data_IF_606771578665
#
_entry.id   IF_606771578665
#
_cell.length_a   1.000
_cell.length_b   1.000
_cell.length_c   1.000
_cell.angle_alpha   90.00
_cell.angle_beta   90.00
_cell.angle_gamma   90.00
#
_symmetry.space_group_name_H-M   'P 1'
#
loop_
_entity.id
_entity.type
_entity.pdbx_description
1 polymer ?
#
# COMPACT_ATOMS: atom_id res chain seq x y z
N UNK A 1 16.41 -5.95 21.32
CA UNK A 1 16.29 -4.96 20.13
C UNK A 1 15.43 -4.71 19.14
N UNK A 2 16.52 -5.68 18.07
CA UNK A 2 15.45 -6.39 17.23
C UNK A 2 14.23 -6.79 17.36
N UNK A 3 14.17 -8.29 17.49
CA UNK A 3 13.29 -9.00 18.13
C UNK A 3 12.47 -8.51 19.08
N UNK A 4 13.00 -7.79 20.06
CA UNK A 4 11.63 -7.02 20.83
C UNK A 4 11.14 -6.01 19.92
N UNK A 5 11.09 -5.63 19.47
CA UNK A 5 10.45 -4.74 18.06
C UNK A 5 9.55 -5.22 17.40
N UNK A 6 10.43 -6.48 16.68
CA UNK A 6 9.56 -7.25 16.12
C UNK A 6 8.19 -8.06 16.65
N UNK A 7 8.74 -8.28 18.07
CA UNK A 7 7.35 -8.80 18.70
C UNK A 7 6.37 -7.92 19.53
N UNK A 8 6.71 -6.62 19.85
CA UNK A 8 5.94 -5.43 19.90
C UNK A 8 5.17 -5.56 18.35
N UNK A 9 5.42 -5.13 17.50
CA UNK A 9 4.89 -4.85 16.14
C UNK A 9 3.86 -6.03 15.93
N UNK A 10 4.54 -7.35 16.13
CA UNK A 10 2.99 -8.31 15.78
C UNK A 10 2.31 -8.33 16.50
N UNK A 11 2.47 -7.97 18.01
CA UNK A 11 1.09 -8.02 19.07
C UNK A 11 0.15 -7.09 18.93
N UNK A 12 0.83 -5.66 18.18
CA UNK A 12 0.35 -4.67 17.61
C UNK A 12 -0.56 -4.59 16.80
N UNK A 13 0.03 -5.22 15.86
CA UNK A 13 -0.98 -5.53 14.22
C UNK A 13 -1.69 -6.32 14.50
N UNK A 14 -1.42 -7.90 15.02
CA UNK A 14 -2.15 -8.51 15.46
C UNK A 14 -3.87 -8.08 16.17
N UNK A 15 -3.63 -6.96 17.54
CA UNK A 15 -4.44 -5.83 17.64
C UNK A 15 -5.29 -5.30 17.32
N UNK A 16 -4.44 -4.50 16.23
CA UNK A 16 -5.07 -3.63 14.88
C UNK A 16 -6.35 -4.43 14.22
N UNK A 17 -6.18 -5.51 13.84
CA UNK A 17 -6.60 -6.48 13.01
C UNK A 17 -7.86 -6.95 13.56
N UNK A 18 -7.87 -7.35 15.41
CA UNK A 18 -8.63 -7.61 15.85
C UNK A 18 -9.98 -6.74 16.34
N UNK A 19 -9.44 -5.20 16.20
CA UNK A 19 -10.23 -4.19 16.61
C UNK A 19 -10.88 -3.65 15.33
N UNK A 20 -10.35 -4.00 13.81
CA UNK A 20 -10.77 -3.79 12.52
C UNK A 20 -12.05 -4.37 12.44
N UNK A 21 -11.50 -5.67 12.86
CA UNK A 21 -12.68 -7.03 12.48
C UNK A 21 -13.99 -6.64 13.84
N UNK A 22 -13.54 -6.47 14.86
CA UNK A 22 -14.58 -6.08 16.19
C UNK A 22 -14.57 -7.75 16.45
N UNK A 23 -13.30 -8.68 16.66
CA UNK A 23 -12.87 -9.78 17.29
C UNK A 23 -12.26 -10.60 16.48
N UNK A 24 -13.48 -11.60 15.45
CA UNK A 24 -12.86 -12.88 14.46
C UNK A 24 -12.11 -11.81 13.34
N UNK A 25 -11.18 -12.54 12.74
CA UNK A 25 -10.45 -11.96 11.87
C UNK A 25 -10.54 -12.62 10.89
N UNK A 26 -11.05 -12.45 9.71
CA UNK A 26 -11.53 -13.33 8.56
C UNK A 26 -10.05 -14.05 7.96
N UNK A 27 -10.35 -14.54 6.53
CA UNK A 27 -9.36 -15.43 5.87
C UNK A 27 -9.22 -14.57 4.88
N UNK A 28 -10.53 -13.65 4.41
CA UNK A 28 -10.50 -12.39 3.39
C UNK A 28 -11.87 -11.69 3.77
N UNK A 29 -11.86 -10.66 3.24
CA UNK A 29 -12.08 -9.59 3.16
C UNK A 29 -12.37 -8.73 2.27
N UNK A 30 -12.82 -8.00 1.47
CA UNK A 30 -12.50 -7.13 0.15
C UNK A 30 -13.44 -5.64 0.72
N UNK A 31 -12.88 -4.49 -0.43
CA UNK A 31 -14.13 -3.43 0.21
C UNK A 31 -13.87 -2.86 -1.46
N UNK A 32 -14.18 -2.43 -2.04
CA UNK A 32 -15.12 -2.00 -3.31
C UNK A 32 -14.98 -0.25 -3.13
N UNK A 33 -15.85 0.26 -2.22
CA UNK A 33 -16.10 1.73 -2.93
C UNK A 33 -15.01 2.36 -1.66
N UNK A 34 -15.08 3.52 -2.20
CA UNK A 34 -13.19 4.64 -2.30
C UNK A 34 -13.61 5.19 -1.31
N UNK A 35 -14.73 5.11 0.17
CA UNK A 35 -15.00 5.38 1.50
C UNK A 35 -14.44 4.79 2.43
N UNK A 36 -14.80 3.03 1.91
CA UNK A 36 -14.68 2.10 2.73
C UNK A 36 -13.00 1.91 2.67
N UNK A 37 -12.50 1.94 1.61
CA UNK A 37 -10.68 2.12 1.24
C UNK A 37 -10.22 3.07 2.16
N UNK A 38 -11.13 4.20 1.92
CA UNK A 38 -10.20 5.44 2.61
C UNK A 38 -10.53 4.80 4.21
N UNK A 39 -10.85 4.64 4.73
CA UNK A 39 -11.80 4.23 6.36
C UNK A 39 -10.54 3.03 7.05
N UNK A 40 -10.01 2.13 5.68
CA UNK A 40 -9.74 1.09 6.28
C UNK A 40 -7.82 1.93 6.51
N UNK A 41 -7.73 1.98 5.25
CA UNK A 41 -6.20 2.72 4.98
C UNK A 41 -5.81 3.75 6.20
N UNK A 42 -6.63 4.64 6.40
CA UNK A 42 -6.46 5.27 7.79
C UNK A 42 -6.76 5.02 8.85
N UNK A 43 -7.37 3.59 9.13
CA UNK A 43 -7.31 3.01 10.21
C UNK A 43 -5.90 2.18 10.39
N UNK A 44 -5.56 1.96 8.90
CA UNK A 44 -4.04 1.13 9.45
C UNK A 44 -3.33 2.47 9.63
N UNK A 45 -2.81 3.45 8.78
CA UNK A 45 -2.21 4.45 9.03
C UNK A 45 -1.71 5.53 9.99
N UNK A 46 -3.10 5.61 10.75
CA UNK A 46 -3.44 6.35 11.83
C UNK A 46 -3.19 5.45 13.10
N UNK A 47 -3.05 4.19 13.11
CA UNK A 47 -2.52 2.93 13.89
C UNK A 47 -1.35 2.93 15.12
N UNK A 48 -1.13 2.78 16.18
CA UNK A 48 0.24 2.74 16.65
C UNK A 48 1.28 1.11 16.17
N UNK A 49 0.27 0.17 15.40
CA UNK A 49 0.99 -0.56 15.08
C UNK A 49 1.57 -0.15 13.39
N UNK A 50 3.18 -0.56 13.44
CA UNK A 50 3.53 -0.18 12.18
C UNK A 50 3.24 -1.00 11.14
N UNK A 51 3.00 0.04 9.81
CA UNK A 51 2.77 -0.91 8.61
C UNK A 51 4.02 -0.43 7.75
N UNK A 52 4.06 -1.09 6.60
CA UNK A 52 5.03 -1.40 5.62
C UNK A 52 4.23 -1.59 4.36
N UNK A 53 4.08 -0.63 3.30
CA UNK A 53 3.38 -0.79 2.02
C UNK A 53 4.67 -0.59 1.02
N UNK A 54 4.42 -1.88 0.40
CA UNK A 54 5.59 -1.90 -0.66
C UNK A 54 4.90 -1.46 -2.19
N UNK A 55 5.62 -1.00 -3.02
CA UNK A 55 4.95 0.42 -3.48
C UNK A 55 5.21 -0.55 -5.03
N UNK A 56 4.35 -0.08 -6.50
CA UNK A 56 4.30 -0.74 -7.38
C UNK A 56 5.40 -1.05 -8.45
N UNK A 57 6.28 -0.83 -8.04
CA UNK A 57 7.77 -0.36 -9.12
C UNK A 57 8.81 -1.32 -8.41
N UNK A 58 8.72 -0.50 -7.28
CA UNK A 58 10.17 -0.93 -6.30
C UNK A 58 10.02 -0.50 -4.73
N UNK A 59 10.62 -0.78 -3.95
CA UNK A 59 10.56 0.00 -2.22
C UNK A 59 9.62 -0.22 -1.26
N UNK A 60 9.57 0.37 -0.32
CA UNK A 60 8.66 0.92 0.53
C UNK A 60 8.17 1.50 1.21
N UNK A 61 6.94 2.12 1.68
CA UNK A 61 6.90 2.95 2.66
C UNK A 61 5.88 3.31 3.03
N UNK A 62 5.85 3.60 4.79
CA UNK A 62 4.26 3.42 6.02
C UNK A 62 3.73 4.54 5.40
N UNK A 63 1.92 3.76 5.08
CA UNK A 63 0.54 4.79 5.58
C UNK A 63 0.50 5.32 6.12
N UNK A 64 0.43 6.86 6.25
CA UNK A 64 0.10 8.03 7.56
C UNK A 64 -1.48 8.03 7.23
N UNK A 65 -1.84 8.29 5.98
CA UNK A 65 -3.45 8.45 6.15
C UNK A 65 -4.15 8.38 4.80
N UNK A 66 -5.24 8.59 4.51
CA UNK A 66 -6.05 8.67 3.26
C UNK A 66 -7.04 9.23 3.36
N UNK A 67 -7.43 10.12 2.18
CA UNK A 67 -8.59 11.16 1.83
C UNK A 67 -9.32 11.36 0.45
N UNK A 68 -10.18 11.63 0.01
CA UNK A 68 -10.80 11.76 -0.89
C UNK A 68 -9.40 12.60 -2.23
N UNK A 69 -9.22 12.45 -3.37
CA UNK A 69 -8.48 12.79 -4.11
C UNK A 69 -9.17 14.10 -4.75
N UNK A 70 -8.96 15.05 -5.35
CA UNK A 70 -9.45 16.14 -5.88
C UNK A 70 -10.32 15.30 -7.27
N UNK A 71 -8.94 14.50 -8.21
CA UNK A 71 -9.11 13.55 -9.26
C UNK A 71 -10.12 12.14 -8.82
N UNK A 72 -11.41 12.54 -10.12
CA UNK A 72 -12.58 11.76 -9.75
C UNK A 72 -12.20 10.70 -9.71
N UNK A 73 -12.91 9.91 -8.65
CA UNK A 73 -13.03 8.40 -8.35
C UNK A 73 -11.43 8.05 -8.01
N UNK A 74 -10.45 9.09 -7.57
CA UNK A 74 -9.65 8.58 -6.94
C UNK A 74 -9.05 8.89 -5.25
N UNK A 75 -8.31 8.37 -4.59
CA UNK A 75 -8.05 8.95 -3.44
C UNK A 75 -6.65 9.28 -3.41
N UNK A 76 -6.18 9.99 -2.25
CA UNK A 76 -5.21 10.73 -1.87
C UNK A 76 -4.26 9.62 -0.47
N UNK A 77 -3.39 9.11 -0.69
CA UNK A 77 -2.80 8.22 0.31
C UNK A 77 -1.49 9.01 0.43
N UNK A 78 -1.43 9.51 1.94
CA UNK A 78 -0.08 9.89 2.65
C UNK A 78 0.83 9.01 3.05
N UNK A 79 1.81 9.33 2.30
CA UNK A 79 3.10 8.34 2.60
C UNK A 79 3.86 9.36 3.09
N UNK A 80 3.83 10.17 3.63
CA UNK A 80 4.64 11.57 3.74
C UNK A 80 4.61 12.37 3.03
N UNK A 81 4.15 12.26 1.57
CA UNK A 81 4.14 12.97 0.04
C UNK A 81 2.77 12.20 -0.12
N UNK A 82 1.72 13.21 -0.78
CA UNK A 82 0.64 13.15 -1.61
C UNK A 82 0.42 12.21 -2.60
N UNK A 83 -0.05 11.41 -2.62
CA UNK A 83 0.16 10.30 -3.72
C UNK A 83 -1.19 9.78 -4.11
N UNK A 84 -1.78 10.49 -5.06
CA UNK A 84 -2.81 10.42 -5.66
C UNK A 84 -2.99 8.73 -6.78
N UNK A 85 -4.23 7.94 -6.55
CA UNK A 85 -4.29 6.58 -6.78
C UNK A 85 -5.76 6.32 -7.61
N UNK A 86 -6.03 5.66 -8.37
CA UNK A 86 -7.50 4.99 -8.55
C UNK A 86 -7.78 3.81 -8.32
N UNK A 87 -8.45 3.75 -7.02
CA UNK A 87 -8.66 2.06 -5.80
C UNK A 87 -9.59 1.43 -7.00
N UNK A 88 -9.15 0.10 -7.33
CA UNK A 88 -10.09 -0.50 -8.08
C UNK A 88 -10.55 -1.44 -6.72
N UNK A 89 -9.83 -1.77 -5.72
CA UNK A 89 -10.18 -2.07 -4.81
C UNK A 89 -9.13 -2.64 -3.40
N UNK A 90 -10.13 -2.88 -2.48
CA UNK A 90 -9.05 -3.07 -1.16
C UNK A 90 -9.20 -4.83 -0.81
N UNK A 91 -8.26 -5.86 -0.49
CA UNK A 91 -8.14 -6.94 -0.53
C UNK A 91 -7.97 -7.75 1.14
N UNK A 92 -7.91 -7.37 2.29
CA UNK A 92 -7.31 -8.10 3.52
C UNK A 92 -7.19 -9.90 3.07
N UNK A 93 -6.30 -10.02 3.06
CA UNK A 93 -5.95 -11.83 2.95
C UNK A 93 -5.37 -12.04 4.24
N UNK A 94 -5.77 -13.45 5.08
CA UNK A 94 -5.11 -13.97 5.87
C UNK A 94 -4.82 -15.19 5.23
N UNK A 95 -3.98 -16.44 6.19
CA UNK A 95 -4.26 -17.86 5.91
C UNK A 95 -4.24 -18.80 7.00
N UNK A 96 -5.04 -20.25 7.10
CA UNK A 96 -5.61 -21.05 8.06
C UNK A 96 -4.30 -21.69 8.60
N UNK A 97 -3.67 -21.66 9.86
CA UNK A 97 -2.52 -21.66 10.55
C UNK A 97 -1.71 -21.50 10.40
N UNK A 98 -1.76 -20.06 9.71
CA UNK A 98 -0.43 -18.93 9.90
C UNK A 98 -0.90 -17.93 10.94
N UNK A 99 0.51 -17.30 11.54
CA UNK A 99 0.66 -15.92 12.14
C UNK A 99 0.09 -15.15 11.18
N UNK A 100 -0.65 -14.22 12.09
CA UNK A 100 -1.21 -12.89 11.60
C UNK A 100 -0.25 -11.74 11.05
N UNK A 101 1.03 -12.19 11.13
CA UNK A 101 2.33 -11.60 10.02
C UNK A 101 2.26 -11.78 9.18
N UNK A 102 1.41 -12.34 8.51
CA UNK A 102 1.30 -13.16 6.78
C UNK A 102 -0.14 -12.55 6.27
N UNK A 103 -0.96 -11.82 7.19
CA UNK A 103 -1.94 -11.32 7.01
C UNK A 103 -2.06 -10.01 6.23
N UNK A 104 -2.10 -9.63 5.36
CA UNK A 104 -1.98 -8.52 4.05
C UNK A 104 -3.38 -7.87 3.76
N UNK A 105 -2.62 -6.61 3.26
CA UNK A 105 -4.30 -5.66 2.45
C UNK A 105 -3.08 -5.67 1.18
N UNK A 106 -4.03 -5.54 0.27
CA UNK A 106 -3.81 -5.65 -0.98
C UNK A 106 -4.67 -4.65 -1.72
N UNK A 107 -4.08 -3.81 -1.80
CA UNK A 107 -4.61 -2.65 -2.61
C UNK A 107 -4.73 -2.62 -4.45
N UNK A 108 -5.67 -2.91 -5.08
CA UNK A 108 -5.60 -2.83 -6.83
C UNK A 108 -6.01 -1.66 -7.20
N UNK A 109 -5.19 -1.43 -8.42
CA UNK A 109 -5.33 -0.01 -9.06
C UNK A 109 -6.22 -0.07 -10.19
N UNK A 110 -7.11 0.67 -10.57
CA UNK A 110 -7.38 0.87 -12.08
C UNK A 110 -6.74 1.58 -12.84
N UNK A 111 -6.53 1.23 -14.31
CA UNK A 111 -5.76 2.17 -14.91
C UNK A 111 -6.15 4.12 -14.89
N UNK A 112 -5.39 4.85 -14.27
CA UNK A 112 -5.46 6.44 -14.43
C UNK A 112 -4.81 6.69 -15.75
N UNK A 113 -5.64 7.38 -16.46
CA UNK A 113 -4.65 8.76 -17.73
C UNK A 113 -3.61 9.31 -16.98
N UNK A 114 -3.03 9.45 -17.69
CA UNK A 114 -1.35 10.10 -17.52
C UNK A 114 -1.73 11.38 -17.95
N UNK A 115 -1.07 12.23 -16.72
CA UNK A 115 -1.02 13.85 -17.55
C UNK A 115 -0.47 14.39 -18.19
N UNK A 116 -0.69 15.44 -19.11
CA UNK A 116 0.42 15.24 -20.02
C UNK A 116 1.55 16.87 -19.00
N UNK A 117 2.95 16.37 -19.41
CA UNK A 117 3.58 15.74 -21.06
C UNK A 117 3.58 13.90 -20.64
N UNK A 118 3.48 13.71 -20.04
CA UNK A 118 3.87 12.28 -19.71
C UNK A 118 2.76 11.40 -20.69
N UNK A 119 1.68 11.39 -21.19
CA UNK A 119 0.63 10.84 -21.59
C UNK A 119 1.23 9.65 -22.75
N UNK A 120 2.72 9.98 -23.19
CA UNK A 120 3.74 8.57 -23.93
C UNK A 120 4.57 7.92 -23.07
N UNK A 121 5.14 8.34 -21.86
CA UNK A 121 5.57 8.01 -20.78
C UNK A 121 5.38 6.09 -20.69
N UNK A 122 6.43 5.55 -20.25
CA UNK A 122 6.49 4.58 -20.13
C UNK A 122 6.13 3.87 -18.95
N UNK A 123 6.27 5.22 -17.85
CA UNK A 123 6.26 4.92 -16.57
C UNK A 123 4.89 5.34 -15.95
N UNK A 124 4.49 3.94 -15.10
CA UNK A 124 3.47 3.98 -14.08
C UNK A 124 3.11 4.75 -13.06
N UNK A 125 4.29 5.55 -12.86
CA UNK A 125 4.24 6.50 -12.13
C UNK A 125 4.81 8.16 -12.51
N UNK A 126 4.13 9.09 -12.23
CA UNK A 126 4.32 10.53 -12.34
C UNK A 126 4.39 11.20 -11.46
N UNK A 127 5.54 12.27 -11.01
CA UNK A 127 5.48 13.40 -10.09
C UNK A 127 4.89 14.86 -11.09
N UNK A 128 4.14 15.50 -10.15
CA UNK A 128 3.27 16.37 -11.09
C UNK A 128 3.10 17.79 -10.10
N UNK A 129 2.71 19.14 -10.85
CA UNK A 129 2.44 19.74 -9.75
C UNK A 129 0.84 20.20 -10.74
N UNK A 130 -0.07 19.64 -9.25
CA UNK A 130 -1.04 20.56 -9.29
C UNK A 130 -1.41 22.16 -8.97
N UNK A 131 -2.16 22.52 -9.95
CA UNK A 131 -2.73 23.93 -10.26
C UNK A 131 -3.71 24.22 -9.87
N UNK A 132 -4.48 23.28 -9.91
CA UNK A 132 -5.98 23.32 -10.00
C UNK A 132 -6.49 22.16 -9.73
N UNK A 133 -7.75 21.57 -8.49
CA UNK A 133 -8.31 20.70 -8.43
C UNK A 133 -8.37 19.72 -9.01
N UNK A 134 -7.49 18.53 -9.85
CA UNK A 134 -7.46 17.27 -10.68
C UNK A 134 -6.75 18.17 -11.91
N UNK A 135 -6.29 19.71 -11.89
CA UNK A 135 -5.33 20.14 -13.21
C UNK A 135 -3.81 19.90 -12.86
N UNK A 136 -3.50 19.20 -13.73
CA UNK A 136 -1.71 18.93 -13.34
C UNK A 136 -0.97 19.52 -14.46
N UNK A 137 0.47 20.22 -14.29
CA UNK A 137 1.62 20.76 -14.95
C UNK A 137 2.41 19.77 -14.54
N UNK A 138 3.37 20.08 -15.59
CA UNK A 138 4.83 19.30 -15.73
C UNK A 138 5.51 19.80 -14.47
N UNK A 139 6.39 18.60 -13.48
CA UNK A 139 6.98 18.77 -12.52
C UNK A 139 8.37 20.00 -12.89
N UNK A 140 8.44 20.17 -13.84
CA UNK A 140 9.65 20.98 -13.79
C UNK A 140 9.13 22.56 -14.05
N UNK A 141 7.71 23.05 -13.73
CA UNK A 141 6.96 23.87 -13.65
C UNK A 141 7.66 24.87 -12.04
N UNK A 142 7.34 23.43 -11.10
CA UNK A 142 7.39 24.08 -9.92
C UNK A 142 9.22 24.23 -9.41
N UNK A 143 10.39 23.74 -10.13
CA UNK A 143 11.43 23.91 -10.24
C UNK A 143 11.87 25.49 -10.74
N UNK A 144 11.50 25.44 -12.14
CA UNK A 144 12.05 26.95 -12.75
C UNK A 144 10.89 27.93 -12.41
N UNK A 145 10.03 27.74 -12.59
CA UNK A 145 8.57 28.75 -11.92
C UNK A 145 7.67 29.04 -11.21
N UNK A 146 8.05 28.69 -9.53
CA UNK A 146 7.61 28.93 -8.77
C UNK A 146 6.64 30.05 -8.42
N UNK A 147 7.45 31.20 -8.92
CA UNK A 147 6.83 32.20 -8.38
C UNK A 147 5.65 32.64 -9.36
N UNK A 148 5.16 31.98 -10.66
CA UNK A 148 4.10 31.91 -11.39
C UNK A 148 3.09 30.82 -11.04
N UNK A 149 3.05 30.06 -10.33
CA UNK A 149 2.46 29.50 -9.83
C UNK A 149 1.23 29.77 -8.99
N UNK A 150 -0.12 29.24 -8.72
CA UNK A 150 -1.18 30.03 -8.14
C UNK A 150 -0.74 29.24 -6.35
N UNK A 151 -0.26 30.05 -5.55
CA UNK A 151 -0.18 29.81 -4.36
C UNK A 151 -0.75 28.49 -3.41
N UNK A 152 -1.70 28.07 -4.18
CA UNK A 152 -2.04 26.63 -3.50
C UNK A 152 -1.40 25.83 -4.25
N UNK A 153 -1.24 25.40 -5.06
CA UNK A 153 -0.23 24.84 -5.72
C UNK A 153 0.46 23.97 -5.33
N UNK A 154 0.77 22.93 -5.44
CA UNK A 154 1.24 21.08 -4.75
C UNK A 154 1.86 20.50 -5.18
N UNK A 155 3.03 20.23 -5.24
CA UNK A 155 3.82 18.62 -5.81
C UNK A 155 2.91 17.33 -5.09
N UNK A 156 1.88 16.72 -6.39
CA UNK A 156 1.49 15.68 -6.02
C UNK A 156 2.23 14.20 -6.75
N UNK A 157 2.29 13.28 -6.37
CA UNK A 157 3.08 11.81 -7.25
C UNK A 157 1.22 10.69 -7.89
N UNK A 158 1.57 10.56 -8.69
CA UNK A 158 0.33 9.58 -9.32
C UNK A 158 0.79 8.32 -9.59
N UNK A 159 -0.12 7.55 -8.95
CA UNK A 159 0.04 6.25 -9.35
C UNK A 159 -0.55 5.36 -10.90
N UNK A 160 -0.30 5.53 -11.85
CA UNK A 160 -1.55 5.08 -13.03
C UNK A 160 -1.87 4.34 -13.31
N UNK A 161 -0.83 3.45 -12.60
CA UNK A 161 -1.31 1.45 -13.06
C UNK A 161 -0.76 1.01 -11.56
N UNK A 162 -0.38 -0.47 -11.46
CA UNK A 162 -0.43 -1.30 -10.80
C UNK A 162 -0.47 -1.58 -9.81
N UNK A 163 -0.35 -2.22 -8.22
CA UNK A 163 -0.57 -2.80 -7.24
C UNK A 163 0.01 -2.37 -5.69
N UNK A 164 -0.26 -2.56 -4.99
CA UNK A 164 0.43 -2.36 -3.45
C UNK A 164 0.02 -3.59 -2.47
N UNK A 165 0.65 -3.28 -1.64
CA UNK A 165 0.64 -4.69 -0.68
C UNK A 165 1.32 -3.85 0.92
N UNK A 166 0.15 -3.72 1.21
CA UNK A 166 0.88 -3.26 2.99
C UNK A 166 0.59 -4.61 3.93
N UNK A 167 1.70 -5.29 4.57
CA UNK A 167 2.05 -5.98 5.69
C UNK A 167 2.58 -5.54 7.12
N UNK A 168 2.02 -5.44 8.20
CA UNK A 168 3.24 -5.67 9.54
C UNK A 168 4.36 -5.38 9.45
N UNK A 169 4.77 -3.86 9.76
CA UNK A 169 6.62 -3.48 9.40
C UNK A 169 7.52 -4.54 10.45
N UNK A 170 6.62 -5.48 11.59
CA UNK A 170 7.41 -6.49 12.12
C UNK A 170 7.99 -7.49 11.22
N UNK A 171 6.53 -8.03 10.12
CA UNK A 171 6.62 -9.42 9.36
C UNK A 171 7.85 -9.62 8.51
N UNK A 172 8.31 -11.19 8.52
CA UNK A 172 9.12 -11.93 7.93
C UNK A 172 8.88 -11.28 6.30
N UNK A 173 7.95 -11.02 5.62
CA UNK A 173 7.99 -10.63 4.27
C UNK A 173 8.50 -9.45 3.96
N UNK A 174 8.72 -8.27 5.37
CA UNK A 174 9.04 -7.07 5.54
C UNK A 174 10.74 -7.19 5.63
N UNK A 175 11.33 -7.85 6.40
CA UNK A 175 12.91 -8.41 6.88
C UNK A 175 13.05 -8.44 5.54
N UNK A 176 12.88 -9.25 4.57
CA UNK A 176 13.40 -9.53 3.48
C UNK A 176 13.55 -8.77 2.08
N UNK A 177 15.14 -8.03 1.92
CA UNK A 177 15.37 -7.33 1.34
C UNK A 177 14.97 -7.49 -0.06
N UNK A 178 14.85 -8.64 -0.50
CA UNK A 178 14.46 -9.70 -1.90
C UNK A 178 12.99 -9.05 -2.10
N UNK A 179 11.69 -8.74 -1.52
CA UNK A 179 10.97 -8.54 -1.65
C UNK A 179 10.56 -7.44 -2.46
N UNK A 180 11.21 -6.65 -1.74
CA UNK A 180 11.01 -5.00 -2.32
C UNK A 180 11.34 -4.96 -3.85
N UNK A 181 11.50 -6.27 -4.88
CA UNK A 181 11.29 -6.07 -6.63
C UNK A 181 9.93 -5.84 -7.11
N UNK A 182 8.54 -5.35 -6.33
CA UNK A 182 7.11 -5.59 -7.21
C UNK A 182 6.94 -6.78 -7.56
N UNK A 183 7.47 -7.69 -6.88
CA UNK A 183 6.82 -9.48 -7.62
C UNK A 183 5.12 -8.98 -7.06
N UNK A 184 4.50 -8.60 -6.18
CA UNK A 184 3.50 -8.08 -5.64
C UNK A 184 2.58 -7.49 -6.68
N UNK A 185 2.70 -6.65 -7.19
CA UNK A 185 1.95 -5.99 -8.68
C UNK A 185 2.35 -6.61 -9.81
N UNK A 186 3.50 -7.36 -10.29
CA UNK A 186 4.13 -8.14 -11.08
C UNK A 186 2.85 -9.45 -11.30
N UNK A 187 2.98 -9.92 -10.02
CA UNK A 187 2.05 -11.39 -10.09
C UNK A 187 0.74 -10.88 -10.73
N UNK A 188 0.12 -9.67 -9.89
CA UNK A 188 -1.10 -9.61 -9.39
C UNK A 188 -2.06 -10.29 -8.50
N UNK A 189 -2.76 -10.26 -7.59
CA UNK A 189 -3.81 -10.40 -6.67
C UNK A 189 -3.39 -11.89 -6.30
N UNK A 190 -3.77 -12.61 -7.01
CA UNK A 190 -4.55 -14.25 -7.02
C UNK A 190 -3.16 -14.74 -7.09
N UNK A 191 -2.19 -14.36 -7.72
CA UNK A 191 -0.83 -15.27 -7.72
C UNK A 191 -0.10 -15.02 -6.61
N UNK A 192 0.00 -13.50 -6.69
CA UNK A 192 0.53 -13.22 -5.08
C UNK A 192 0.27 -14.08 -4.21
N UNK A 193 -1.17 -14.14 -3.94
CA UNK A 193 -1.95 -15.00 -2.68
C UNK A 193 -1.39 -16.09 -2.64
N UNK A 194 -1.35 -16.75 -4.14
CA UNK A 194 -0.88 -18.22 -3.98
C UNK A 194 0.61 -18.36 -3.19
N UNK A 195 1.79 -17.22 -3.65
CA UNK A 195 3.04 -17.00 -3.28
C UNK A 195 3.18 -17.04 -1.49
N UNK A 196 2.23 -16.41 -1.36
CA UNK A 196 2.21 -15.94 -0.09
C UNK A 196 1.50 -17.78 0.93
N UNK A 197 0.71 -18.08 0.40
CA UNK A 197 0.28 -19.07 0.88
C UNK A 197 1.35 -20.27 0.56
N UNK A 198 2.20 -20.73 -0.07
CA UNK A 198 3.28 -21.43 -0.32
C UNK A 198 4.48 -20.97 0.38
N UNK A 199 4.68 -20.13 1.01
CA UNK A 199 5.54 -19.61 1.85
C UNK A 199 5.28 -19.67 3.00
N UNK A 200 4.00 -19.89 3.59
CA UNK A 200 3.23 -20.01 4.91
C UNK A 200 3.27 -21.76 4.84
N UNK A 201 3.02 -22.64 3.90
CA UNK A 201 2.60 -23.88 3.86
C UNK A 201 4.61 -24.50 4.50
N UNK A 202 4.82 -23.54 3.40
CA UNK A 202 6.67 -24.20 4.06
C UNK A 202 7.46 -23.77 5.06
N UNK A 203 6.73 -22.53 5.78
CA UNK A 203 7.32 -22.12 6.78
C UNK A 203 7.21 -23.28 8.10
N UNK A 204 5.63 -23.68 8.02
CA UNK A 204 4.95 -24.22 8.80
C UNK A 204 5.81 -25.87 8.99
N UNK A 205 5.69 -26.71 7.52
CA UNK A 205 6.75 -28.35 7.34
C UNK A 205 7.80 -27.69 8.00
N UNK A 206 8.79 -26.63 8.06
CA UNK A 206 10.17 -26.48 8.79
C UNK A 206 9.89 -26.48 10.14
N UNK A 207 9.32 -25.99 11.00
CA UNK A 207 8.88 -25.69 12.08
C UNK A 207 8.47 -27.44 12.64
N UNK A 208 7.77 -27.97 12.47
CA UNK A 208 7.32 -28.71 12.39
C UNK A 208 8.51 -30.15 12.63
N UNK A 209 9.32 -30.02 11.65
CA UNK A 209 10.70 -30.81 11.55
C UNK A 209 11.87 -30.80 12.43
N UNK A 210 11.88 -29.46 12.69
CA UNK A 210 13.08 -28.64 13.69
C UNK A 210 12.74 -28.65 15.32
N UNK A 211 11.65 -29.09 15.48
CA UNK A 211 11.08 -29.51 16.83
C UNK A 211 10.83 -31.15 17.30
N UNK A 212 11.67 -32.02 16.55
CA UNK A 212 11.72 -33.01 16.67
C UNK A 212 13.41 -33.69 17.86
#
# INVERSE_FOLDING_TARGET
>A
MKDEYRNDQLIKWEKMLKDLFKGDIPLKREWHEPIEIIRVLNFIGKNVADNHTFMPRSGGVDIEGCSLSNEKDCIEINFGYNTVVKPKRLTFQYFENADTEWAYFYLELNDLKKSEPYEDSESIMEEVVEVEPGEYLDRGMWDYYRDELPDDARIVVRYTSGNMVTFSKGSLYNMNSGTYDARHSKMGRDKFKKYIEEVVHRINEEGVKGGK
#
